data_IF_076152041267
#
_entry.id   IF_076152041267
#
_cell.length_a   1.000
_cell.length_b   1.000
_cell.length_c   1.000
_cell.angle_alpha   90.00
_cell.angle_beta   90.00
_cell.angle_gamma   90.00
#
_symmetry.space_group_name_H-M   'P 1'
#
loop_
_entity.id
_entity.type
_entity.pdbx_description
1 polymer ?
#
# COMPACT_ATOMS: atom_id res chain seq x y z
N UNK A 1 -10.19 17.07 10.84
CA UNK A 1 -8.63 16.71 10.12
C UNK A 1 -8.29 18.58 9.79
N UNK A 2 -7.44 19.06 10.04
CA UNK A 2 -6.42 20.01 9.30
C UNK A 2 -4.81 19.93 9.18
N UNK A 3 -4.54 20.43 8.69
CA UNK A 3 -3.46 20.97 8.22
C UNK A 3 -2.85 22.34 8.87
N UNK A 4 -2.23 22.51 9.88
CA UNK A 4 -1.83 23.69 10.39
C UNK A 4 -0.25 23.95 9.76
N UNK A 5 0.17 25.14 9.37
CA UNK A 5 1.26 25.83 9.51
C UNK A 5 1.60 26.88 10.65
N UNK A 6 2.42 26.75 11.27
CA UNK A 6 2.97 27.55 12.51
C UNK A 6 4.24 28.29 12.55
N UNK A 7 4.69 28.77 13.18
CA UNK A 7 6.18 29.78 12.65
C UNK A 7 6.35 30.67 14.48
N UNK A 8 7.74 30.47 14.74
CA UNK A 8 8.17 31.57 15.85
C UNK A 8 8.42 32.72 15.77
N UNK A 9 7.45 33.52 16.09
CA UNK A 9 7.75 34.64 16.22
C UNK A 9 7.92 35.22 17.58
N UNK A 10 9.65 36.04 16.77
CA UNK A 10 10.67 36.36 18.05
C UNK A 10 10.22 37.46 19.12
N UNK A 11 8.71 38.00 19.30
CA UNK A 11 8.52 38.66 20.17
C UNK A 11 7.15 37.95 20.67
N UNK A 12 6.64 37.37 20.23
CA UNK A 12 5.08 36.17 20.92
C UNK A 12 5.28 34.79 21.15
N UNK A 13 6.70 34.63 20.60
CA UNK A 13 6.38 32.95 20.52
C UNK A 13 5.61 32.56 19.46
N UNK A 14 6.00 31.15 19.62
CA UNK A 14 4.86 30.16 18.41
C UNK A 14 3.38 30.82 18.43
N UNK A 15 2.93 30.67 17.25
CA UNK A 15 2.05 31.31 16.51
C UNK A 15 1.49 30.24 15.80
N UNK A 16 0.27 30.16 15.18
CA UNK A 16 -0.14 29.74 13.91
C UNK A 16 -0.16 30.42 12.96
N UNK A 17 0.20 30.33 11.81
CA UNK A 17 -0.09 31.32 11.17
C UNK A 17 -1.16 31.14 9.77
N UNK A 18 -1.51 29.93 9.28
CA UNK A 18 -2.56 29.31 8.90
C UNK A 18 -3.16 27.80 9.20
N UNK A 19 -4.60 27.69 9.01
CA UNK A 19 -4.96 26.09 9.00
C UNK A 19 -5.77 26.05 7.92
N UNK A 20 -5.83 24.87 7.41
CA UNK A 20 -6.27 24.07 6.48
C UNK A 20 -7.77 22.73 6.93
N UNK A 21 -9.40 22.87 6.74
CA UNK A 21 -9.51 23.98 7.17
C UNK A 21 -9.68 25.34 7.83
N UNK A 22 -10.07 26.58 7.57
CA UNK A 22 -10.28 27.41 8.62
C UNK A 22 -10.64 26.88 9.67
N UNK A 23 -10.35 27.96 11.06
CA UNK A 23 -10.13 27.62 12.38
C UNK A 23 -9.92 25.96 13.02
N UNK A 24 -9.21 26.24 14.04
CA UNK A 24 -8.87 25.06 14.74
C UNK A 24 -9.28 24.98 16.22
N UNK A 25 -9.85 24.21 17.42
CA UNK A 25 -9.77 24.27 18.49
C UNK A 25 -9.05 25.19 19.13
N UNK A 26 -9.25 25.26 20.41
CA UNK A 26 -8.60 26.05 20.75
C UNK A 26 -7.62 25.18 21.53
N UNK A 27 -8.25 24.53 21.89
CA UNK A 27 -7.65 22.95 22.36
C UNK A 27 -6.26 22.86 22.16
N UNK A 28 -6.63 22.41 20.46
CA UNK A 28 -5.63 22.11 19.48
C UNK A 28 -4.73 23.11 19.11
N UNK A 29 -4.65 24.40 19.49
CA UNK A 29 -3.92 25.82 19.30
C UNK A 29 -3.09 25.88 20.27
N UNK A 30 -3.54 25.57 21.67
CA UNK A 30 -2.71 25.55 22.81
C UNK A 30 -1.75 24.49 23.08
N UNK A 31 -1.78 22.98 22.44
CA UNK A 31 -1.18 22.49 22.54
C UNK A 31 0.09 22.50 21.29
N UNK A 32 -0.71 22.94 20.19
CA UNK A 32 0.05 23.11 18.62
C UNK A 32 1.67 24.40 19.25
N UNK A 33 1.29 25.54 20.04
CA UNK A 33 2.09 26.29 20.35
C UNK A 33 3.10 25.56 21.90
N UNK A 34 2.49 24.70 22.78
CA UNK A 34 2.86 24.40 24.00
C UNK A 34 3.95 23.30 23.30
N UNK A 35 3.45 22.04 22.37
CA UNK A 35 4.97 21.97 21.17
C UNK A 35 5.82 22.66 20.79
N UNK A 36 5.50 23.50 19.77
CA UNK A 36 6.59 24.23 19.10
C UNK A 36 7.40 24.83 20.25
N UNK A 37 7.32 24.95 21.11
CA UNK A 37 7.99 25.95 22.41
C UNK A 37 8.81 24.80 23.01
N UNK A 38 8.66 23.54 22.66
CA UNK A 38 9.56 22.35 23.72
C UNK A 38 10.70 22.07 22.84
N UNK A 39 11.79 21.71 23.41
CA UNK A 39 12.94 20.95 23.06
C UNK A 39 12.48 19.76 22.48
N UNK A 40 12.08 19.19 20.85
CA UNK A 40 11.96 18.01 20.21
C UNK A 40 13.44 17.95 19.67
N UNK A 41 14.19 16.60 20.32
CA UNK A 41 15.06 16.09 19.60
C UNK A 41 15.06 15.65 18.05
N UNK A 42 13.86 15.03 17.67
CA UNK A 42 13.62 14.38 16.27
C UNK A 42 12.22 15.60 15.64
N UNK A 43 13.01 16.06 14.06
CA UNK A 43 12.03 16.95 13.58
C UNK A 43 10.27 16.42 13.53
N UNK A 44 10.43 15.16 13.19
CA UNK A 44 8.94 14.75 13.25
C UNK A 44 8.52 13.74 14.63
N UNK A 45 7.22 13.61 14.57
CA UNK A 45 7.10 13.40 16.10
C UNK A 45 5.31 13.64 16.12
N UNK A 46 4.65 12.61 16.83
CA UNK A 46 3.50 12.71 17.18
C UNK A 46 2.93 13.25 18.42
N UNK A 47 2.07 13.47 19.17
CA UNK A 47 1.35 13.98 19.96
C UNK A 47 -0.28 13.73 19.81
N UNK A 48 -0.49 12.71 21.44
CA UNK A 48 -1.69 11.66 21.36
C UNK A 48 -1.98 12.61 22.34
N UNK A 49 -3.76 12.91 21.96
CA UNK A 49 -4.77 14.28 22.40
C UNK A 49 -6.35 13.37 22.71
N UNK A 50 -6.16 13.11 23.27
CA UNK A 50 -7.60 11.84 24.02
C UNK A 50 -7.97 10.76 22.16
N UNK A 51 -9.05 11.32 22.06
CA UNK A 51 -9.22 10.33 20.36
C UNK A 51 -8.46 11.27 18.89
N UNK A 52 -7.44 12.02 19.50
CA UNK A 52 -7.17 12.48 17.60
C UNK A 52 -5.77 12.63 18.64
N UNK A 53 -4.89 12.89 17.12
CA UNK A 53 -3.58 13.03 17.33
C UNK A 53 -2.67 14.36 16.58
N UNK A 54 -2.12 14.79 16.98
CA UNK A 54 -0.65 15.73 16.07
C UNK A 54 -0.07 15.43 15.68
N UNK A 55 0.59 15.57 14.62
CA UNK A 55 1.57 14.75 13.69
C UNK A 55 1.98 15.71 13.41
N UNK A 56 3.43 16.31 13.72
CA UNK A 56 3.84 17.63 13.56
C UNK A 56 5.34 17.11 12.27
N UNK A 57 5.86 17.96 11.92
CA UNK A 57 7.46 17.88 11.12
C UNK A 57 8.30 19.59 11.44
N UNK A 58 8.91 19.67 12.24
CA UNK A 58 10.00 21.39 12.63
C UNK A 58 10.71 20.73 11.35
N UNK A 59 11.21 22.49 11.08
CA UNK A 59 11.77 22.66 9.86
C UNK A 59 12.62 24.33 9.60
N UNK A 60 13.76 24.50 9.54
CA UNK A 60 14.06 25.92 9.19
C UNK A 60 14.01 25.84 8.14
N UNK A 61 14.01 27.57 7.58
CA UNK A 61 13.43 28.44 6.46
C UNK A 61 14.44 29.52 6.29
N UNK A 62 15.53 29.50 5.19
CA UNK A 62 16.73 30.68 5.42
C UNK A 62 15.64 32.09 5.31
N UNK A 63 16.15 32.73 6.05
CA UNK A 63 15.39 34.45 6.23
C UNK A 63 16.55 35.51 6.82
N UNK A 64 16.80 36.44 5.57
CA UNK A 64 17.29 37.83 5.90
C UNK A 64 17.25 38.76 6.99
N UNK A 65 15.50 38.46 7.58
CA UNK A 65 15.00 39.05 8.86
C UNK A 65 14.93 38.27 9.90
N UNK A 66 15.49 37.25 9.75
CA UNK A 66 15.39 36.37 11.14
C UNK A 66 16.62 37.15 11.95
N UNK A 67 16.36 36.87 12.92
CA UNK A 67 18.16 36.77 13.80
C UNK A 67 18.80 35.36 13.18
N UNK A 68 19.52 35.10 13.17
CA UNK A 68 20.63 33.72 12.98
C UNK A 68 20.50 33.72 11.84
N UNK A 69 19.49 34.35 10.62
CA UNK A 69 18.87 34.00 9.01
C UNK A 69 18.18 32.95 8.81
N UNK A 70 17.72 32.43 9.88
CA UNK A 70 16.51 31.35 9.68
C UNK A 70 15.29 31.35 10.70
N UNK A 71 14.48 31.40 10.03
CA UNK A 71 12.64 31.20 10.94
C UNK A 71 12.48 29.61 10.96
N UNK A 72 12.12 29.46 12.40
CA UNK A 72 11.95 28.22 12.63
C UNK A 72 9.76 28.16 12.20
N UNK A 73 9.78 26.84 11.87
CA UNK A 73 8.07 26.71 11.08
C UNK A 73 8.25 25.46 11.40
N UNK A 74 7.02 24.98 11.43
CA UNK A 74 6.29 23.65 11.61
C UNK A 74 5.05 23.04 10.92
N UNK A 75 4.79 22.79 10.61
CA UNK A 75 3.72 21.86 9.86
C UNK A 75 3.10 20.70 10.51
N UNK A 76 1.57 20.59 11.06
CA UNK A 76 1.12 19.84 11.31
C UNK A 76 -0.05 19.68 11.22
N UNK A 77 -0.75 18.10 11.45
CA UNK A 77 -1.58 17.43 10.64
C UNK A 77 -2.65 17.02 11.86
N UNK A 78 -3.52 16.94 12.36
CA UNK A 78 -4.24 16.71 13.54
C UNK A 78 -5.44 15.65 12.95
N UNK A 79 -5.29 14.46 13.17
CA UNK A 79 -6.01 13.29 12.83
C UNK A 79 -6.45 12.45 13.74
N UNK A 80 -7.47 11.39 13.39
CA UNK A 80 -8.02 10.59 14.33
C UNK A 80 -6.74 10.17 14.89
N UNK A 81 -7.11 9.30 16.11
CA UNK A 81 -5.87 7.96 16.64
C UNK A 81 -5.75 7.13 16.17
N UNK A 82 -6.16 6.84 15.16
CA UNK A 82 -5.96 5.37 14.47
C UNK A 82 -5.16 5.75 13.18
N UNK A 83 -4.82 6.74 12.78
CA UNK A 83 -4.07 6.52 11.73
C UNK A 83 -2.82 6.45 12.20
N UNK A 84 -2.34 5.83 11.29
CA UNK A 84 -0.88 5.39 11.45
C UNK A 84 0.35 7.02 11.02
N UNK A 85 0.85 7.41 11.88
CA UNK A 85 1.86 8.75 11.58
C UNK A 85 2.96 8.09 10.46
N UNK A 86 3.15 7.03 10.14
CA UNK A 86 4.15 6.73 8.92
C UNK A 86 3.75 6.89 7.70
N UNK A 87 2.39 7.25 7.33
CA UNK A 87 1.83 7.11 6.32
C UNK A 87 1.65 8.75 5.77
N UNK A 88 2.12 9.85 6.71
CA UNK A 88 1.93 10.80 6.78
C UNK A 88 3.67 11.85 6.03
N UNK A 89 4.43 11.29 6.64
CA UNK A 89 6.23 11.41 6.58
C UNK A 89 6.36 12.20 5.60
N UNK A 90 6.01 11.37 4.82
CA UNK A 90 6.15 11.66 3.09
C UNK A 90 6.04 12.58 2.20
N UNK A 91 4.42 13.15 2.79
CA UNK A 91 3.47 14.21 2.01
C UNK A 91 4.43 15.21 3.07
N UNK A 92 4.24 15.58 4.74
CA UNK A 92 4.97 16.46 5.24
C UNK A 92 6.21 17.14 4.71
N UNK A 93 7.59 15.82 4.41
CA UNK A 93 8.83 16.13 3.50
C UNK A 93 8.56 16.78 2.57
N UNK A 94 7.59 16.46 1.83
CA UNK A 94 7.46 17.11 0.22
C UNK A 94 6.91 18.77 0.04
N UNK A 95 6.22 19.00 1.16
CA UNK A 95 5.42 20.10 1.48
C UNK A 95 6.74 20.97 2.02
N UNK A 96 7.69 20.60 3.05
CA UNK A 96 8.55 21.29 3.69
C UNK A 96 9.97 21.71 2.55
N UNK A 97 10.00 20.52 2.26
CA UNK A 97 11.21 20.34 0.76
C UNK A 97 10.99 21.69 -0.58
N UNK A 98 9.20 21.44 -0.40
CA UNK A 98 8.69 22.58 -1.52
C UNK A 98 8.65 24.35 -0.61
N UNK A 99 8.42 24.54 0.40
CA UNK A 99 8.69 25.94 0.93
C UNK A 99 9.91 25.97 1.49
N UNK A 100 11.57 25.48 1.78
CA UNK A 100 12.69 25.44 1.73
C UNK A 100 13.24 25.75 0.60
N UNK A 101 12.51 25.42 -0.60
CA UNK A 101 13.63 25.49 -2.08
C UNK A 101 12.77 27.19 -2.78
N UNK A 102 11.74 28.00 -1.57
CA UNK A 102 11.72 29.20 -2.04
C UNK A 102 12.56 29.97 -1.32
N UNK A 103 13.60 30.75 -1.48
CA UNK A 103 14.35 31.60 -0.85
C UNK A 103 13.72 32.94 -0.54
N UNK A 104 12.72 33.54 -0.92
CA UNK A 104 12.13 34.25 -0.23
C UNK A 104 10.48 34.39 0.24
N UNK A 105 10.55 32.63 0.28
CA UNK A 105 8.96 32.25 1.20
C UNK A 105 8.89 33.04 2.82
N UNK A 106 10.41 33.28 3.41
CA UNK A 106 9.83 33.92 4.80
C UNK A 106 9.32 34.80 4.79
N UNK A 107 9.63 36.07 3.80
CA UNK A 107 8.58 37.34 4.13
C UNK A 107 7.17 37.38 3.97
N UNK A 108 6.48 35.94 3.49
CA UNK A 108 5.16 35.35 4.13
C UNK A 108 4.70 35.74 5.45
N UNK A 109 5.75 35.38 6.51
CA UNK A 109 5.60 35.77 7.79
C UNK A 109 5.30 36.82 8.06
N UNK A 110 5.34 38.16 7.32
CA UNK A 110 5.20 39.22 8.00
C UNK A 110 4.19 39.90 7.12
N UNK A 111 3.18 39.59 6.76
CA UNK A 111 2.12 39.99 6.18
C UNK A 111 1.28 40.04 7.20
N UNK A 112 1.36 40.56 8.55
CA UNK A 112 0.47 41.21 9.83
C UNK A 112 1.47 42.19 10.24
N UNK A 113 2.75 42.09 9.52
CA UNK A 113 3.73 43.74 10.53
C UNK A 113 3.15 44.65 9.25
N UNK A 114 3.19 45.94 10.48
CA UNK A 114 2.76 47.09 9.68
C UNK A 114 3.74 48.09 9.49
N UNK A 115 5.12 47.09 10.12
CA UNK A 115 6.41 48.37 9.84
C UNK A 115 7.09 47.88 8.89
N UNK A 116 6.62 47.11 7.97
CA UNK A 116 7.33 46.70 6.78
C UNK A 116 7.04 47.88 5.90
N UNK A 117 8.09 48.56 5.04
CA UNK A 117 7.54 48.66 4.02
C UNK A 117 6.31 48.19 3.12
N UNK A 118 5.83 48.99 1.97
CA UNK A 118 4.93 47.79 1.10
C UNK A 118 5.53 47.38 0.46
N UNK A 119 6.28 45.64 0.62
CA UNK A 119 6.79 45.20 0.13
C UNK A 119 6.15 44.14 -0.30
N UNK A 120 5.50 44.26 -1.81
CA UNK A 120 4.77 44.05 -3.27
C UNK A 120 4.64 42.46 -3.05
N UNK A 121 6.41 41.58 -2.19
CA UNK A 121 6.39 40.24 -2.57
C UNK A 121 5.83 39.57 -1.44
N UNK A 122 5.38 40.65 -0.26
CA UNK A 122 4.76 39.54 1.00
C UNK A 122 3.95 39.31 0.81
N UNK A 123 3.20 40.20 -0.05
CA UNK A 123 1.39 39.58 -0.77
C UNK A 123 1.70 38.67 -1.75
N UNK A 124 2.70 38.55 -2.17
CA UNK A 124 2.87 37.67 -3.57
C UNK A 124 3.12 36.01 -3.04
N UNK A 125 4.63 36.65 -2.24
CA UNK A 125 4.82 35.09 -1.25
C UNK A 125 3.70 34.43 0.24
N UNK A 126 2.58 35.17 1.15
CA UNK A 126 1.81 35.06 1.11
C UNK A 126 0.89 34.42 0.70
N UNK A 127 0.70 34.53 -0.64
CA UNK A 127 -0.13 34.33 -1.87
C UNK A 127 0.12 32.44 -2.17
N UNK A 128 1.74 32.44 -2.34
CA UNK A 128 2.21 31.43 -2.81
C UNK A 128 2.37 30.06 -1.73
N UNK A 129 2.63 30.68 -0.98
CA UNK A 129 2.57 29.95 0.61
C UNK A 129 1.51 29.36 0.84
N UNK A 130 0.10 29.88 0.41
CA UNK A 130 -1.12 29.60 0.59
C UNK A 130 -1.48 28.81 -0.19
N UNK A 131 -1.19 28.81 -1.30
CA UNK A 131 -1.58 28.06 -2.69
C UNK A 131 -0.95 26.74 -2.35
N UNK A 132 0.20 26.84 -2.21
CA UNK A 132 1.45 25.37 -1.76
C UNK A 132 0.32 24.78 -0.37
N UNK A 133 -0.01 25.06 0.74
CA UNK A 133 -0.88 24.63 1.52
C UNK A 133 -1.97 23.62 0.96
N UNK A 134 -3.38 24.76 0.48
CA UNK A 134 -3.81 24.09 -0.05
C UNK A 134 -3.94 23.24 -0.67
N UNK A 135 -2.70 23.08 -1.94
CA UNK A 135 -2.70 21.55 -2.92
C UNK A 135 -2.04 20.74 -2.28
N UNK A 136 -1.36 20.91 -0.80
CA UNK A 136 -0.91 19.89 0.31
C UNK A 136 -2.31 19.65 1.15
N UNK A 137 -3.20 20.21 1.63
CA UNK A 137 -4.50 19.85 1.99
C UNK A 137 -5.20 18.49 0.86
N UNK A 138 -5.52 18.97 0.16
CA UNK A 138 -5.97 18.42 -0.87
C UNK A 138 -5.36 16.92 -1.51
N UNK A 139 -4.23 16.61 -0.93
CA UNK A 139 -3.58 15.40 -1.30
C UNK A 139 -3.90 14.96 -0.21
N UNK A 140 -3.66 15.64 1.37
CA UNK A 140 -4.01 14.90 2.29
C UNK A 140 -5.36 14.16 2.86
N UNK A 141 -6.57 15.00 1.71
CA UNK A 141 -7.44 14.60 1.81
C UNK A 141 -7.61 13.26 1.61
N UNK A 142 -7.48 13.48 0.39
CA UNK A 142 -7.47 12.11 -1.23
C UNK A 142 -6.60 10.89 -0.26
N UNK A 143 -5.57 10.90 0.42
CA UNK A 143 -4.57 9.71 1.47
C UNK A 143 -5.53 9.29 2.55
N UNK A 144 -6.14 10.46 3.21
CA UNK A 144 -7.27 10.16 4.37
C UNK A 144 -8.01 9.17 3.54
N UNK A 145 -8.80 9.44 2.66
CA UNK A 145 -10.00 8.80 2.25
C UNK A 145 -9.46 7.28 1.83
N UNK A 146 -8.57 7.21 1.24
CA UNK A 146 -7.58 6.04 0.78
C UNK A 146 -7.40 4.82 1.98
N UNK A 147 -6.70 5.52 2.64
CA UNK A 147 -6.43 5.01 4.20
C UNK A 147 -7.93 4.47 5.20
N UNK A 148 -9.16 5.54 5.20
CA UNK A 148 -10.13 4.97 5.88
C UNK A 148 -10.97 4.05 4.67
N UNK A 149 -11.03 3.84 3.42
CA UNK A 149 -11.36 2.81 2.32
C UNK A 149 -10.38 1.63 3.15
N UNK A 150 -9.05 1.65 3.22
CA UNK A 150 -8.25 0.49 3.73
C UNK A 150 -8.39 -0.22 5.15
N UNK A 151 -8.74 0.73 5.90
CA UNK A 151 -9.40 0.70 7.18
C UNK A 151 -10.60 -0.01 7.39
N UNK A 152 -11.47 0.29 6.86
CA UNK A 152 -13.15 -0.35 6.53
C UNK A 152 -13.03 -1.16 5.43
N UNK A 153 -12.16 -1.56 4.89
CA UNK A 153 -12.03 -2.81 4.20
C UNK A 153 -11.51 -3.96 4.69
N UNK A 154 -10.09 -3.16 6.08
CA UNK A 154 -10.25 -4.54 6.90
C UNK A 154 -10.59 -4.99 8.13
N UNK A 155 -11.84 -3.87 8.16
CA UNK A 155 -12.41 -4.27 9.53
C UNK A 155 -13.95 -5.08 9.28
N UNK A 156 -14.01 -4.93 8.00
CA UNK A 156 -15.28 -6.37 7.68
C UNK A 156 -14.69 -7.31 6.83
N UNK A 157 -12.95 -7.47 7.08
CA UNK A 157 -12.68 -9.21 6.34
C UNK A 157 -13.29 -10.08 7.02
N UNK A 158 -13.85 -10.70 5.60
CA UNK A 158 -13.94 -12.07 5.44
C UNK A 158 -12.52 -13.08 5.57
N UNK A 159 -12.39 -13.43 6.90
CA UNK A 159 -10.98 -14.22 7.12
C UNK A 159 -11.26 -15.46 5.89
N UNK A 160 -9.64 -15.98 5.48
CA UNK A 160 -8.86 -16.27 4.71
C UNK A 160 -10.44 -17.54 4.60
N UNK A 161 -10.20 -18.41 5.91
CA UNK A 161 -10.75 -19.31 6.00
C UNK A 161 -12.54 -19.24 5.89
N UNK A 162 -12.74 -18.47 6.23
CA UNK A 162 -14.43 -17.62 5.91
C UNK A 162 -14.29 -17.69 4.17
N UNK A 163 -13.53 -17.51 3.46
CA UNK A 163 -13.27 -16.86 1.96
C UNK A 163 -13.51 -18.24 1.54
N UNK A 164 -12.62 -19.23 2.18
CA UNK A 164 -12.32 -20.21 1.52
C UNK A 164 -13.68 -21.27 1.13
N UNK A 165 -14.42 -20.78 2.86
CA UNK A 165 -15.38 -22.01 2.85
C UNK A 165 -16.95 -21.37 2.29
N UNK A 166 -16.58 -20.40 1.50
CA UNK A 166 -18.22 -19.68 0.86
C UNK A 166 -17.60 -19.50 -0.28
N UNK A 167 -16.71 -19.40 -0.94
CA UNK A 167 -16.08 -19.80 -2.50
C UNK A 167 -15.53 -20.91 -2.64
N UNK A 168 -14.60 -21.89 -2.02
CA UNK A 168 -14.70 -23.30 -1.99
C UNK A 168 -13.35 -23.50 -3.26
N UNK A 169 -13.20 -23.59 -4.30
CA UNK A 169 -12.39 -23.80 -5.43
C UNK A 169 -12.42 -22.91 -6.32
N UNK A 170 -13.17 -21.90 -6.18
CA UNK A 170 -13.41 -20.61 -7.08
C UNK A 170 -11.65 -19.45 -6.28
N UNK A 171 -11.42 -19.59 -5.35
CA UNK A 171 -10.87 -18.94 -4.67
C UNK A 171 -8.64 -19.35 -5.14
N UNK A 172 -9.23 -21.15 -5.01
CA UNK A 172 -7.90 -21.88 -5.80
C UNK A 172 -7.78 -21.07 -6.88
N UNK A 173 -8.75 -21.32 -7.83
CA UNK A 173 -8.42 -20.59 -9.07
C UNK A 173 -8.57 -19.14 -9.04
N UNK A 174 -8.58 -18.46 -8.17
CA UNK A 174 -8.53 -17.07 -8.15
C UNK A 174 -7.17 -16.96 -8.09
N UNK A 175 -6.22 -17.47 -7.49
CA UNK A 175 -5.02 -17.27 -6.84
C UNK A 175 -3.92 -17.97 -7.98
N UNK A 176 -4.48 -19.04 -8.50
CA UNK A 176 -3.78 -19.56 -9.78
C UNK A 176 -3.93 -18.26 -10.90
N UNK A 177 -5.23 -18.08 -10.72
CA UNK A 177 -5.39 -16.80 -11.77
C UNK A 177 -3.62 -15.50 -11.63
N UNK A 178 -4.04 -15.51 -10.41
CA UNK A 178 -2.92 -13.82 -10.36
C UNK A 178 -1.73 -14.37 -10.31
N UNK A 179 -1.47 -16.06 -10.11
CA UNK A 179 -0.37 -16.56 -10.52
C UNK A 179 0.37 -16.21 -11.56
N UNK A 180 -0.67 -16.90 -12.41
CA UNK A 180 0.04 -17.10 -13.98
C UNK A 180 -0.32 -15.27 -14.80
N UNK A 181 -0.41 -14.09 -14.09
CA UNK A 181 -0.05 -13.21 -13.92
C UNK A 181 -1.19 -12.94 -15.21
N UNK A 182 -2.49 -13.65 -15.33
CA UNK A 182 -4.01 -13.56 -15.76
C UNK A 182 -4.64 -12.27 -15.45
N UNK A 183 -5.73 -11.74 -16.11
CA UNK A 183 -6.60 -10.37 -15.61
C UNK A 183 -7.47 -11.49 -15.12
N UNK A 184 -8.19 -10.71 -13.55
CA UNK A 184 -9.15 -11.61 -12.85
C UNK A 184 -10.05 -10.49 -12.94
N UNK A 185 -11.73 -10.89 -13.16
CA UNK A 185 -12.53 -9.71 -13.23
C UNK A 185 -13.64 -10.64 -12.36
N UNK A 186 -13.82 -9.37 -11.29
CA UNK A 186 -14.85 -10.41 -10.15
C UNK A 186 -15.67 -9.16 -10.15
N UNK A 187 -17.13 -10.15 -10.40
CA UNK A 187 -18.38 -9.14 -10.72
C UNK A 187 -19.80 -9.76 -10.36
N UNK A 188 -20.41 -9.04 -10.43
CA UNK A 188 -22.17 -9.10 -9.51
C UNK A 188 -22.12 -8.27 -8.48
N UNK A 189 -21.56 -9.63 -7.16
CA UNK A 189 -21.52 -8.59 -5.70
C UNK A 189 -20.58 -7.69 -5.79
N UNK A 190 -20.12 -6.42 -5.32
CA UNK A 190 -19.56 -5.77 -5.02
C UNK A 190 -18.85 -5.83 -3.92
N UNK A 191 -19.59 -5.99 -2.58
CA UNK A 191 -18.97 -6.11 -1.22
C UNK A 191 -18.39 -7.21 -1.20
N UNK A 192 -18.64 -8.42 -1.75
CA UNK A 192 -17.83 -9.97 -2.22
C UNK A 192 -16.82 -9.74 -2.74
N UNK A 193 -16.96 -8.80 -4.14
CA UNK A 193 -15.63 -9.00 -4.79
C UNK A 193 -14.77 -7.92 -4.15
N UNK A 194 -15.30 -6.70 -3.30
CA UNK A 194 -14.09 -6.43 -2.40
C UNK A 194 -13.25 -6.85 -1.73
N UNK A 195 -14.39 -7.98 -0.80
CA UNK A 195 -13.91 -8.61 0.27
C UNK A 195 -12.87 -9.69 -0.51
N UNK A 196 -12.72 -10.40 -1.46
CA UNK A 196 -12.29 -11.05 -1.86
C UNK A 196 -10.51 -11.02 -2.40
N UNK A 197 -10.88 -9.39 -3.03
CA UNK A 197 -9.85 -8.23 -3.76
C UNK A 197 -8.87 -8.34 -1.90
N UNK A 198 -9.47 -7.47 -1.14
CA UNK A 198 -8.87 -7.55 0.20
C UNK A 198 -7.96 -8.78 0.50
N UNK A 199 -8.40 -10.22 0.05
CA UNK A 199 -7.60 -11.44 1.52
C UNK A 199 -6.41 -11.47 -0.43
N UNK A 200 -6.33 -10.97 -1.64
CA UNK A 200 -5.61 -11.39 -2.75
C UNK A 200 -4.42 -10.10 -1.88
N UNK A 201 -5.21 -8.88 -2.32
CA UNK A 201 -3.99 -8.28 -1.94
C UNK A 201 -3.40 -8.41 -0.36
N UNK A 202 -4.02 -9.00 0.79
CA UNK A 202 -3.25 -9.84 1.84
C UNK A 202 -2.77 -10.90 1.07
N UNK A 203 -2.84 -11.78 0.49
CA UNK A 203 -1.92 -12.75 -0.37
C UNK A 203 -0.90 -12.08 -0.92
N UNK A 204 -0.79 -10.99 -1.93
CA UNK A 204 0.03 -10.67 -2.58
C UNK A 204 0.78 -9.28 -2.08
N UNK A 205 0.73 -9.25 -1.09
CA UNK A 205 1.14 -7.81 -0.70
C UNK A 205 2.86 -7.49 -0.99
N UNK A 206 3.52 -8.52 -1.16
CA UNK A 206 4.80 -8.68 -1.38
C UNK A 206 5.44 -9.25 -2.81
N UNK A 207 4.40 -9.58 -3.49
CA UNK A 207 4.88 -11.13 -4.98
C UNK A 207 4.32 -9.52 -5.82
N UNK A 208 3.13 -8.81 -6.08
CA UNK A 208 3.16 -8.32 -7.16
C UNK A 208 2.14 -7.47 -6.74
N UNK A 209 1.64 -5.82 -7.51
CA UNK A 209 0.35 -5.22 -7.05
C UNK A 209 -0.55 -6.01 -8.21
N UNK A 210 -1.73 -5.72 -7.42
CA UNK A 210 -3.13 -6.71 -7.63
C UNK A 210 -4.05 -5.37 -8.76
N UNK A 211 -3.14 -4.13 -9.06
CA UNK A 211 -4.33 -3.04 -9.33
C UNK A 211 -4.74 -2.97 -10.96
N UNK A 212 -3.54 -3.62 -11.82
CA UNK A 212 -3.48 -3.67 -13.07
C UNK A 212 -4.22 -5.53 -13.14
N UNK A 213 -4.06 -5.81 -12.21
CA UNK A 213 -4.60 -7.66 -12.76
C UNK A 213 -6.06 -7.89 -12.00
N UNK A 214 -6.34 -7.06 -11.31
CA UNK A 214 -7.80 -7.76 -11.20
C UNK A 214 -8.84 -6.49 -10.61
N UNK A 215 -9.83 -6.13 -11.66
CA UNK A 215 -11.13 -5.62 -11.72
C UNK A 215 -12.18 -5.72 -11.30
N UNK A 216 -12.64 -5.04 -10.56
CA UNK A 216 -14.21 -5.21 -10.14
C UNK A 216 -15.33 -4.41 -10.70
N UNK A 217 -15.84 -5.26 -11.29
CA UNK A 217 -17.05 -4.81 -11.86
C UNK A 217 -18.83 -4.80 -11.73
N UNK A 218 -19.81 -4.27 -11.52
CA UNK A 218 -21.24 -4.54 -11.11
C UNK A 218 -21.67 -5.41 -12.44
N UNK A 219 -21.33 -5.58 -13.56
CA UNK A 219 -21.97 -6.62 -14.66
C UNK A 219 -20.74 -7.70 -15.06
N UNK A 220 -21.19 -8.75 -15.42
CA UNK A 220 -20.48 -9.98 -15.98
C UNK A 220 -20.41 -9.48 -17.75
N UNK A 221 -20.86 -9.00 -18.29
CA UNK A 221 -21.01 -8.62 -19.57
C UNK A 221 -19.66 -7.75 -20.15
N UNK A 222 -19.53 -8.28 -22.06
CA UNK A 222 -18.89 -7.21 -22.50
C UNK A 222 -16.97 -7.45 -21.78
N UNK A 223 -16.96 -8.81 -20.94
CA UNK A 223 -15.71 -8.97 -20.77
C UNK A 223 -14.27 -9.62 -21.91
N UNK A 224 -13.41 -9.45 -21.38
CA UNK A 224 -12.27 -9.77 -22.86
C UNK A 224 -12.22 -11.51 -22.77
N UNK A 225 -12.20 -12.12 -23.63
CA UNK A 225 -12.11 -13.99 -22.99
C UNK A 225 -10.91 -14.09 -22.14
N UNK A 226 -9.94 -13.23 -22.40
CA UNK A 226 -8.14 -13.54 -22.10
C UNK A 226 -8.77 -13.56 -20.41
N UNK A 227 -9.82 -12.82 -19.74
CA UNK A 227 -10.27 -12.96 -18.12
C UNK A 227 -10.27 -13.78 -17.85
N UNK A 228 -9.79 -14.74 -16.43
CA UNK A 228 -11.03 -14.92 -15.81
C UNK A 228 -12.16 -14.32 -15.11
N UNK A 229 -13.58 -14.79 -15.14
CA UNK A 229 -14.11 -14.20 -14.99
C UNK A 229 -15.24 -14.40 -13.54
N UNK A 230 -15.34 -14.32 -12.65
CA UNK A 230 -15.99 -14.60 -11.56
C UNK A 230 -16.91 -14.01 -11.29
N UNK A 231 -18.52 -14.43 -11.21
CA UNK A 231 -19.35 -13.79 -10.35
C UNK A 231 -19.86 -14.17 -8.89
N UNK A 232 -19.15 -13.14 -8.32
CA UNK A 232 -19.42 -13.41 -6.85
C UNK A 232 -21.00 -13.50 -5.93
N UNK A 233 -21.70 -13.14 -6.95
CA UNK A 233 -22.95 -13.61 -6.11
C UNK A 233 -23.59 -14.89 -6.32
N UNK A 234 -23.45 -15.09 -7.32
CA UNK A 234 -23.26 -16.88 -7.41
C UNK A 234 -22.45 -17.76 -7.12
N UNK A 235 -21.34 -17.54 -7.19
CA UNK A 235 -19.92 -18.26 -6.84
C UNK A 235 -20.22 -19.00 -7.75
N UNK A 236 -19.99 -18.72 -9.20
CA UNK A 236 -19.38 -19.57 -10.20
C UNK A 236 -18.39 -18.24 -10.89
N UNK A 237 -17.95 -19.42 -11.75
CA UNK A 237 -17.12 -19.60 -13.14
C UNK A 237 -17.79 -18.85 -14.06
N UNK A 238 -17.84 -17.33 -14.65
CA UNK A 238 -18.85 -16.85 -15.59
C UNK A 238 -17.77 -17.22 -16.99
N UNK A 239 -16.82 -16.95 -17.34
CA UNK A 239 -15.76 -17.49 -17.95
C UNK A 239 -14.14 -17.42 -17.68
N UNK A 240 -13.66 -18.51 -19.02
CA UNK A 240 -11.97 -18.46 -18.74
C UNK A 240 -11.86 -19.82 -18.30
N UNK A 241 -10.64 -20.27 -19.06
CA UNK A 241 -10.02 -21.29 -18.59
C UNK A 241 -8.72 -21.67 -17.40
N UNK A 242 -9.05 -21.93 -16.32
CA UNK A 242 -7.94 -21.94 -15.81
C UNK A 242 -7.06 -23.44 -15.40
N UNK A 243 -5.70 -23.71 -15.57
CA UNK A 243 -4.58 -24.57 -15.37
C UNK A 243 -4.77 -25.55 -14.16
N UNK A 244 -5.56 -26.78 -14.68
CA UNK A 244 -5.55 -27.40 -13.19
C UNK A 244 -4.71 -27.55 -12.19
N UNK A 245 -3.11 -27.63 -13.47
CA UNK A 245 -1.52 -27.56 -12.52
C UNK A 245 -1.37 -26.73 -11.59
N UNK A 246 -1.86 -25.98 -11.55
CA UNK A 246 -1.68 -25.29 -10.00
C UNK A 246 -2.41 -25.08 -8.96
N UNK A 247 -4.38 -26.07 -9.10
CA UNK A 247 -4.94 -26.26 -7.96
C UNK A 247 -4.85 -27.11 -7.33
N UNK A 248 -4.01 -28.00 -7.36
CA UNK A 248 -3.80 -29.40 -6.06
C UNK A 248 -2.83 -28.67 -5.61
N UNK A 249 -1.84 -27.68 -5.82
CA UNK A 249 -0.41 -27.18 -4.97
C UNK A 249 -1.54 -26.14 -3.91
N UNK A 250 -2.49 -25.06 -4.51
CA UNK A 250 -3.08 -24.12 -3.52
C UNK A 250 -4.09 -24.38 -2.94
N UNK A 251 -5.06 -25.50 -3.44
CA UNK A 251 -5.97 -26.11 -2.69
C UNK A 251 -5.66 -26.47 -1.61
N UNK A 252 -4.22 -27.58 -1.72
CA UNK A 252 -3.56 -27.89 -0.42
C UNK A 252 -2.77 -27.30 0.82
N UNK A 253 -2.06 -25.83 -0.16
CA UNK A 253 -2.12 -24.14 1.00
C UNK A 253 -3.02 -23.97 1.46
N UNK A 254 -3.98 -24.00 1.35
CA UNK A 254 -5.72 -22.87 1.56
C UNK A 254 -5.71 -24.26 2.66
N UNK A 255 -5.83 -25.17 2.68
CA UNK A 255 -6.40 -26.63 3.38
C UNK A 255 -5.27 -26.72 4.59
N UNK A 256 -3.94 -26.35 4.31
CA UNK A 256 -3.09 -26.14 5.85
C UNK A 256 -3.31 -25.06 6.17
N UNK A 257 -3.39 -23.86 5.43
CA UNK A 257 -3.30 -22.24 5.93
C UNK A 257 -4.90 -22.73 7.41
N UNK A 258 -6.00 -22.70 7.09
CA UNK A 258 -7.16 -23.45 7.49
C UNK A 258 -6.66 -23.53 9.18
N UNK A 259 -5.83 -24.50 8.94
CA UNK A 259 -5.42 -25.61 10.33
C UNK A 259 -4.67 -24.21 11.45
N UNK A 260 -4.11 -23.29 10.49
CA UNK A 260 -3.25 -22.45 11.81
C UNK A 260 -3.73 -21.73 12.70
N UNK A 261 -5.76 -21.66 12.35
CA UNK A 261 -6.48 -21.32 13.73
C UNK A 261 -6.20 -19.47 13.60
N UNK A 262 -5.92 -18.96 13.50
CA UNK A 262 -5.37 -17.66 12.89
C UNK A 262 -5.37 -16.97 11.53
N UNK A 263 -6.11 -16.62 11.34
CA UNK A 263 -6.23 -15.79 9.85
C UNK A 263 -4.86 -15.08 9.45
N UNK A 264 -4.37 -14.44 10.09
CA UNK A 264 -2.95 -13.85 9.76
C UNK A 264 -1.62 -14.69 9.94
N UNK A 265 -1.99 -15.69 10.73
CA UNK A 265 -0.83 -17.23 10.53
C UNK A 265 -1.06 -17.97 9.35
N UNK A 266 -2.64 -17.88 8.65
CA UNK A 266 -2.57 -18.74 7.76
C UNK A 266 -2.57 -17.48 6.19
N UNK A 267 -2.64 -16.35 6.22
CA UNK A 267 -2.35 -15.74 5.13
C UNK A 267 -0.71 -15.66 5.07
N UNK A 268 0.06 -15.41 6.15
CA UNK A 268 1.34 -15.71 5.73
C UNK A 268 2.05 -16.99 5.86
N UNK A 269 1.39 -17.93 5.71
CA UNK A 269 1.19 -19.46 5.65
C UNK A 269 1.35 -19.18 3.83
N UNK A 270 0.01 -18.83 3.67
CA UNK A 270 -0.26 -19.19 1.72
C UNK A 270 1.34 -18.22 1.16
N UNK A 271 1.68 -16.50 1.71
CA UNK A 271 2.51 -15.88 1.45
C UNK A 271 4.02 -16.56 1.16
N UNK A 272 4.28 -17.16 2.23
CA UNK A 272 5.62 -18.33 1.98
C UNK A 272 5.51 -18.75 1.14
N UNK A 273 4.23 -20.21 0.87
CA UNK A 273 4.48 -20.97 0.12
C UNK A 273 4.50 -20.44 -1.70
N UNK A 274 3.62 -19.62 -1.78
CA UNK A 274 3.47 -18.72 -3.11
C UNK A 274 4.95 -17.90 -3.26
N UNK A 275 5.92 -17.34 -2.52
CA UNK A 275 7.10 -16.62 -2.64
C UNK A 275 7.90 -18.34 -3.02
N UNK A 276 7.91 -18.73 -2.38
CA UNK A 276 9.00 -20.08 -2.88
C UNK A 276 8.51 -20.48 -4.19
N UNK A 277 7.48 -20.88 -4.41
CA UNK A 277 6.77 -21.12 -5.80
C UNK A 277 7.56 -20.21 -6.83
N UNK A 278 7.76 -19.05 -6.52
CA UNK A 278 7.97 -18.41 -7.83
C UNK A 278 9.41 -18.00 -7.72
N UNK A 279 10.28 -17.77 -6.60
CA UNK A 279 11.78 -18.13 -6.29
C UNK A 279 12.07 -19.79 -6.84
N UNK A 280 11.52 -20.65 -7.07
CA UNK A 280 12.19 -21.54 -7.54
C UNK A 280 11.82 -21.54 -8.78
N UNK A 281 10.58 -20.79 -9.84
CA UNK A 281 10.24 -20.48 -10.86
C UNK A 281 11.87 -19.88 -11.65
N UNK A 282 12.28 -18.61 -10.85
CA UNK A 282 13.05 -17.46 -11.51
C UNK A 282 14.67 -18.52 -11.24
N UNK A 283 14.81 -19.59 -10.24
CA UNK A 283 15.73 -20.34 -10.20
C UNK A 283 16.14 -21.20 -11.44
N UNK A 284 14.79 -21.85 -11.81
CA UNK A 284 14.96 -22.71 -12.94
C UNK A 284 15.16 -21.89 -14.05
N UNK A 285 14.41 -21.12 -14.10
CA UNK A 285 14.88 -20.09 -15.64
C UNK A 285 16.06 -19.84 -15.74
N UNK A 286 17.19 -19.50 -14.76
CA UNK A 286 18.23 -19.56 -14.69
C UNK A 286 19.14 -20.95 -15.02
N UNK A 287 18.84 -21.75 -13.98
CA UNK A 287 19.93 -23.21 -14.18
C UNK A 287 19.57 -24.07 -15.33
N UNK A 288 17.79 -24.03 -15.87
CA UNK A 288 18.01 -25.48 -16.74
C UNK A 288 18.30 -25.02 -18.11
N UNK A 289 19.69 -25.73 -18.15
CA UNK A 289 19.70 -25.62 -19.94
C UNK A 289 19.14 -26.93 -20.73
N UNK A 290 19.05 -28.14 -20.07
CA UNK A 290 18.69 -29.16 -20.68
C UNK A 290 17.01 -29.85 -19.86
N UNK A 291 16.74 -30.71 -20.67
CA UNK A 291 15.18 -31.31 -20.26
C UNK A 291 16.04 -32.15 -18.89
N UNK A 292 15.06 -31.83 -17.67
CA UNK A 292 15.05 -32.74 -16.59
C UNK A 292 14.12 -33.63 -16.05
N UNK A 293 14.18 -34.76 -15.54
CA UNK A 293 13.09 -35.33 -14.22
C UNK A 293 12.84 -34.83 -13.53
N UNK A 294 11.28 -34.59 -12.97
CA UNK A 294 10.83 -33.71 -11.54
C UNK A 294 12.04 -34.71 -10.82
N UNK A 295 11.84 -36.09 -10.52
CA UNK A 295 13.07 -36.64 -9.57
C UNK A 295 14.76 -35.67 -10.00
N UNK A 296 14.76 -35.26 -10.68
CA UNK A 296 16.48 -34.79 -11.04
C UNK A 296 15.91 -32.86 -10.96
N UNK A 297 15.08 -32.42 -11.01
CA UNK A 297 14.68 -30.98 -10.77
C UNK A 297 14.36 -30.75 -9.25
N UNK A 298 13.85 -31.84 -8.54
CA UNK A 298 13.37 -31.69 -7.00
C UNK A 298 14.82 -31.75 -6.56
N UNK A 299 16.13 -32.61 -6.42
CA UNK A 299 17.07 -32.75 -6.30
C UNK A 299 18.12 -31.54 -6.35
N UNK A 300 18.36 -30.82 -7.65
CA UNK A 300 18.88 -29.46 -8.17
C UNK A 300 18.15 -28.67 -6.50
N UNK A 301 16.67 -28.56 -7.07
CA UNK A 301 16.66 -27.25 -5.79
C UNK A 301 16.76 -28.02 -4.60
N UNK A 302 16.88 -28.75 -3.93
CA UNK A 302 17.31 -29.15 -2.67
C UNK A 302 18.68 -28.94 -2.36
N UNK A 303 19.80 -29.13 -3.43
CA UNK A 303 21.00 -28.80 -3.24
C UNK A 303 21.49 -27.40 -3.34
N UNK A 304 20.94 -26.88 -3.98
CA UNK A 304 21.53 -25.51 -4.77
C UNK A 304 20.60 -24.39 -3.53
N UNK A 305 19.41 -24.58 -3.49
CA UNK A 305 18.16 -23.48 -3.13
C UNK A 305 18.15 -24.17 -1.53
N UNK A 306 18.50 -24.95 -1.07
CA UNK A 306 17.64 -25.48 0.34
C UNK A 306 16.59 -25.59 0.53
N UNK A 307 15.20 -25.02 -0.29
CA UNK A 307 14.77 -25.67 -0.51
C UNK A 307 13.31 -27.01 -0.70
N UNK A 308 12.70 -27.55 0.17
CA UNK A 308 11.93 -28.52 -0.05
C UNK A 308 10.57 -28.38 -0.83
N UNK A 309 10.59 -29.12 -2.31
CA UNK A 309 9.44 -29.03 -2.84
C UNK A 309 9.02 -30.60 -3.09
N UNK A 310 7.63 -30.26 -3.43
CA UNK A 310 6.23 -31.36 -3.39
C UNK A 310 6.31 -31.46 -5.49
N UNK A 311 5.60 -32.64 -5.89
CA UNK A 311 5.82 -32.85 -7.62
C UNK A 311 4.41 -31.90 -7.70
N UNK A 312 3.56 -31.92 -7.44
CA UNK A 312 2.00 -30.89 -7.48
C UNK A 312 2.56 -29.09 -7.51
N UNK A 313 3.83 -28.96 -6.76
CA UNK A 313 4.11 -27.36 -6.43
C UNK A 313 5.40 -27.36 -7.75
N UNK A 314 5.79 -28.40 -8.77
CA UNK A 314 6.06 -28.10 -9.10
C UNK A 314 5.77 -27.81 -10.64
N UNK A 315 4.24 -28.41 -10.70
CA UNK A 315 3.22 -28.14 -11.61
C UNK A 315 2.54 -26.49 -11.65
N UNK A 316 2.92 -25.90 -10.19
CA UNK A 316 2.31 -24.91 -10.41
C UNK A 316 3.85 -23.77 -10.56
N UNK A 317 5.14 -24.14 -10.42
CA UNK A 317 6.27 -23.57 -11.09
C UNK A 317 6.09 -23.68 -12.68
N UNK A 318 6.13 -24.73 -13.31
CA UNK A 318 5.77 -24.95 -14.65
C UNK A 318 4.89 -23.99 -15.26
N UNK A 319 3.89 -23.75 -14.25
CA UNK A 319 2.70 -22.33 -15.30
C UNK A 319 3.04 -21.29 -15.22
N UNK A 320 3.60 -21.22 -13.73
CA UNK A 320 4.52 -19.63 -13.21
C UNK A 320 5.43 -19.26 -14.64
N UNK A 321 6.43 -19.98 -14.76
CA UNK A 321 7.13 -19.87 -15.99
C UNK A 321 6.29 -19.71 -17.28
N UNK A 322 5.58 -20.58 -17.97
CA UNK A 322 4.55 -20.25 -19.13
C UNK A 322 3.87 -19.31 -18.87
N UNK A 323 3.54 -18.37 -18.00
CA UNK A 323 3.21 -17.25 -17.46
C UNK A 323 3.81 -15.63 -18.08
N UNK A 324 4.64 -16.18 -17.99
CA UNK A 324 6.35 -14.88 -18.16
C UNK A 324 7.13 -15.09 -19.09
N UNK A 325 6.39 -16.00 -19.78
CA UNK A 325 6.81 -16.32 -21.71
C UNK A 325 8.35 -17.17 -21.48
N UNK A 326 7.94 -18.11 -20.30
CA UNK A 326 9.01 -18.88 -20.35
C UNK A 326 8.65 -20.28 -20.64
N UNK A 327 8.15 -20.54 -22.12
CA UNK A 327 7.84 -22.04 -22.35
C UNK A 327 8.56 -22.88 -22.85
N UNK A 328 9.88 -22.58 -23.22
CA UNK A 328 10.86 -23.59 -23.71
C UNK A 328 11.41 -23.79 -21.75
N UNK A 329 11.35 -23.44 -21.10
CA UNK A 329 11.96 -23.30 -19.83
C UNK A 329 11.18 -24.61 -19.15
N UNK A 330 9.64 -24.31 -19.27
CA UNK A 330 8.71 -24.92 -18.69
C UNK A 330 8.70 -26.18 -19.62
N UNK A 331 8.87 -26.08 -20.36
CA UNK A 331 8.78 -27.51 -21.50
C UNK A 331 10.05 -28.26 -21.50
N UNK A 332 11.37 -27.85 -20.88
CA UNK A 332 12.17 -28.60 -20.21
C UNK A 332 11.84 -29.59 -19.11
N UNK A 333 10.86 -28.96 -18.46
CA UNK A 333 10.42 -29.98 -17.01
C UNK A 333 9.56 -31.24 -17.36
N UNK A 334 10.42 -32.18 -17.48
CA UNK A 334 9.46 -33.49 -17.63
C UNK A 334 8.54 -34.06 -16.89
N UNK A 335 7.59 -34.05 -16.86
CA UNK A 335 6.79 -34.12 -16.11
C UNK A 335 6.19 -35.84 -16.11
N UNK A 336 6.47 -36.63 -14.96
CA UNK A 336 5.76 -38.04 -15.55
C UNK A 336 4.30 -37.82 -15.38
N UNK A 337 4.09 -38.11 -16.65
CA UNK A 337 2.32 -38.56 -16.22
C UNK A 337 2.14 -38.96 -14.83
N UNK A 338 1.45 -38.50 -14.41
CA UNK A 338 0.11 -39.23 -12.83
C UNK A 338 -0.64 -40.03 -13.09
N UNK A 339 -0.71 -40.40 -14.30
CA UNK A 339 -1.65 -41.72 -14.86
C UNK A 339 -1.69 -43.06 -14.43
N UNK A 340 -0.83 -43.41 -13.69
CA UNK A 340 -0.88 -44.72 -12.89
C UNK A 340 -0.54 -44.79 -11.43
N UNK A 341 -1.11 -43.92 -10.95
CA UNK A 341 -1.70 -44.11 -9.46
C UNK A 341 -2.68 -44.18 -9.39
#
# INVERSE_FOLDING_TARGET
>A
MNLVFSYFDQIKGPEIFYSLPEEISEKFSKAIKGIFDSTIDNPYFEYILKDQKIISLNFEIPSDWARGNNEMVMISIISDKDLKSEHFYDLLKEVSNKIKSDMNIYKSLYIKDKTTVEDKEIDEKYTELRQLLFSSFDKLEKKIKELKIMELMSSRELSLAGAHRVFGTIITACISCILQEKPLVLCGDIDASNALLNIFNRIFLDIHSLDDKVTIKKDCHDISPNCLVINTKLGIFDSGKISDEAHNAISRYLNEAEKKGNDDAAIIFIRQRLSILMKVADFLKEVLSEKKSIKQIIKVIKSDLRIKIKNDELYAVQLILKARDEEEVANRIIMSKLNNF
#
